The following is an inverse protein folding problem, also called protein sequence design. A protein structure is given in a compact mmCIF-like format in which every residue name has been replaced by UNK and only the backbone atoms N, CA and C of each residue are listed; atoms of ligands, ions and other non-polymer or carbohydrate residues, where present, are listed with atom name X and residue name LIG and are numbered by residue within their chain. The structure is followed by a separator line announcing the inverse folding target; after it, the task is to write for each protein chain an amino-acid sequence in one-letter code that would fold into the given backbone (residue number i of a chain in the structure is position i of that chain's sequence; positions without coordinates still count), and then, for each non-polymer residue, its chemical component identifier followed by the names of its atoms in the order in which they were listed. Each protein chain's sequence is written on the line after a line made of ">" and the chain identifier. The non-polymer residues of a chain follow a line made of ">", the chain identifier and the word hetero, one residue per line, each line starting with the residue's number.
data_IF_708902000624
#
_entry.id   IF_708902000624
#
_cell.length_a   1.000
_cell.length_b   1.000
_cell.length_c   1.000
_cell.angle_alpha   90.00
_cell.angle_beta   90.00
_cell.angle_gamma   90.00
#
_symmetry.space_group_name_H-M   'P 1'
#
loop_
_entity.id
_entity.type
_entity.pdbx_description
1 polymer ?
#
# COMPACT_ATOMS: atom_id res chain seq x y z
N UNK A 1 -33.18 -7.42 26.57
CA UNK A 1 -31.75 -8.03 26.60
C UNK A 1 -31.23 -7.90 25.23
N UNK A 2 -30.14 -7.29 25.13
CA UNK A 2 -29.45 -7.21 24.07
C UNK A 2 -28.59 -8.52 24.08
N UNK A 3 -28.67 -9.58 23.23
CA UNK A 3 -27.71 -10.76 23.42
C UNK A 3 -26.37 -10.13 22.37
N UNK A 4 -25.32 -10.27 22.62
CA UNK A 4 -24.19 -10.16 22.00
C UNK A 4 -24.05 -11.26 21.71
N UNK A 5 -22.96 -10.88 20.10
CA UNK A 5 -23.17 -12.68 19.18
C UNK A 5 -22.32 -13.47 19.61
N UNK A 6 -22.78 -14.72 20.34
CA UNK A 6 -22.00 -15.39 21.22
C UNK A 6 -20.76 -15.90 20.16
N UNK A 7 -21.56 -15.97 18.70
CA UNK A 7 -20.37 -16.44 17.43
C UNK A 7 -18.92 -15.70 17.87
N UNK A 8 -18.64 -14.51 17.74
CA UNK A 8 -17.76 -14.14 17.87
C UNK A 8 -16.74 -14.06 19.51
N UNK A 9 -17.45 -15.03 20.39
CA UNK A 9 -17.08 -15.41 21.73
C UNK A 9 -16.80 -17.17 21.38
N UNK A 10 -16.86 -17.60 20.11
CA UNK A 10 -16.44 -18.93 19.98
C UNK A 10 -14.45 -18.63 19.77
N UNK A 11 -13.70 -18.76 20.93
CA UNK A 11 -12.25 -19.10 21.68
C UNK A 11 -11.91 -19.83 20.33
N UNK A 12 -11.60 -20.24 19.17
CA UNK A 12 -11.17 -21.31 18.42
C UNK A 12 -9.69 -21.38 18.32
N UNK A 13 -9.08 -19.57 18.55
CA UNK A 13 -7.92 -19.56 18.70
C UNK A 13 -7.23 -18.76 19.81
N UNK A 14 -7.79 -19.24 20.93
CA UNK A 14 -6.67 -18.48 22.19
C UNK A 14 -7.58 -17.28 22.63
N UNK A 15 -8.39 -17.86 23.55
CA UNK A 15 -9.09 -16.85 24.55
C UNK A 15 -8.09 -16.20 26.09
N UNK A 16 -8.36 -15.21 26.26
CA UNK A 16 -7.82 -14.51 27.43
C UNK A 16 -8.41 -15.35 28.48
N UNK A 17 -8.14 -15.55 29.88
CA UNK A 17 -9.01 -16.16 30.77
C UNK A 17 -9.77 -15.21 31.39
N UNK A 18 -10.14 -14.08 31.02
CA UNK A 18 -10.48 -13.14 31.62
C UNK A 18 -12.04 -13.08 30.80
N UNK A 19 -11.86 -13.18 29.77
CA UNK A 19 -12.99 -13.79 28.13
C UNK A 19 -13.89 -15.34 28.66
N UNK A 20 -12.82 -15.92 28.97
CA UNK A 20 -13.30 -17.37 29.27
C UNK A 20 -14.34 -17.13 30.65
N UNK A 21 -14.14 -16.57 31.69
CA UNK A 21 -14.54 -16.64 32.75
C UNK A 21 -15.80 -16.14 32.63
N UNK A 22 -15.71 -14.58 31.76
CA UNK A 22 -17.02 -13.45 31.57
C UNK A 22 -18.50 -14.68 30.77
N UNK A 23 -17.65 -15.48 30.20
CA UNK A 23 -18.79 -16.24 29.25
C UNK A 23 -19.07 -17.52 30.13
N UNK A 24 -18.31 -17.59 31.35
CA UNK A 24 -18.57 -18.76 31.87
C UNK A 24 -20.21 -18.44 32.88
N UNK A 25 -19.85 -17.39 33.30
CA UNK A 25 -20.69 -16.27 34.04
C UNK A 25 -22.05 -16.34 32.95
N UNK A 26 -21.80 -15.91 32.05
CA UNK A 26 -23.14 -15.43 30.94
C UNK A 26 -23.83 -16.84 30.83
N UNK A 27 -23.32 -17.78 30.76
CA UNK A 27 -23.90 -19.69 30.34
C UNK A 27 -24.91 -19.87 31.73
N UNK A 28 -23.74 -18.85 32.73
CA UNK A 28 -25.05 -19.39 33.61
C UNK A 28 -26.13 -18.76 33.92
N UNK A 29 -25.94 -17.88 33.54
CA UNK A 29 -27.59 -16.56 33.93
C UNK A 29 -28.57 -16.63 32.89
N UNK A 30 -28.05 -16.95 31.53
CA UNK A 30 -28.51 -17.28 30.43
C UNK A 30 -29.08 -18.54 29.72
N UNK A 31 -30.32 -18.84 29.94
CA UNK A 31 -30.59 -19.83 29.43
C UNK A 31 -30.81 -20.25 28.36
N UNK A 32 -30.73 -19.22 26.93
CA UNK A 32 -30.69 -19.61 25.42
C UNK A 32 -29.08 -19.88 24.88
N UNK A 33 -28.66 -18.61 25.29
CA UNK A 33 -27.14 -19.07 25.61
C UNK A 33 -26.99 -20.43 25.95
N UNK A 34 -26.60 -20.33 26.85
CA UNK A 34 -26.32 -21.90 27.31
C UNK A 34 -27.11 -23.30 26.69
N UNK A 35 -28.18 -23.17 26.16
CA UNK A 35 -28.47 -23.99 25.22
C UNK A 35 -28.08 -24.26 23.99
N UNK A 36 -27.68 -22.69 23.03
CA UNK A 36 -26.77 -22.66 21.53
C UNK A 36 -25.38 -23.60 22.19
N UNK A 37 -24.82 -22.88 23.06
CA UNK A 37 -23.43 -23.44 23.54
C UNK A 37 -23.57 -25.15 23.62
N UNK A 38 -24.24 -25.58 24.57
CA UNK A 38 -24.70 -27.51 24.42
C UNK A 38 -24.85 -27.92 23.46
N UNK A 39 -25.52 -27.07 22.40
CA UNK A 39 -25.58 -27.74 20.77
C UNK A 39 -24.39 -27.37 19.54
N UNK A 40 -23.66 -26.50 20.05
CA UNK A 40 -21.97 -26.14 19.26
C UNK A 40 -21.61 -27.74 20.06
N UNK A 41 -21.34 -27.59 21.46
CA UNK A 41 -20.54 -29.17 21.76
C UNK A 41 -21.26 -29.97 21.11
N UNK A 42 -22.23 -30.52 21.40
CA UNK A 42 -22.47 -32.17 20.49
C UNK A 42 -22.40 -32.09 19.14
N UNK A 43 -22.62 -30.73 18.66
CA UNK A 43 -21.88 -30.75 16.57
C UNK A 43 -20.51 -30.90 16.85
N UNK A 44 -19.75 -30.26 17.70
CA UNK A 44 -18.26 -30.42 17.48
C UNK A 44 -17.88 -31.88 17.88
N UNK A 45 -18.57 -32.59 19.00
CA UNK A 45 -18.33 -34.42 19.34
C UNK A 45 -18.51 -34.82 18.24
N UNK A 46 -19.77 -34.73 17.29
CA UNK A 46 -19.96 -35.27 16.48
C UNK A 46 -19.39 -35.22 15.18
N UNK A 47 -18.94 -34.01 14.64
CA UNK A 47 -17.34 -34.28 13.65
C UNK A 47 -16.63 -34.97 14.28
N UNK A 48 -15.96 -34.90 15.47
CA UNK A 48 -15.01 -35.45 15.98
C UNK A 48 -14.74 -36.95 16.06
N UNK A 49 -16.11 -37.22 15.77
CA UNK A 49 -16.48 -38.97 16.01
C UNK A 49 -17.07 -39.16 14.01
N UNK A 50 -16.92 -38.40 13.23
CA UNK A 50 -16.85 -38.49 11.92
C UNK A 50 -15.58 -39.35 11.18
N UNK A 51 -15.35 -40.71 10.56
CA UNK A 51 -14.68 -41.20 10.11
C UNK A 51 -13.51 -40.43 9.37
N UNK A 52 -12.44 -40.30 9.43
CA UNK A 52 -11.55 -39.49 8.73
C UNK A 52 -11.13 -40.30 7.25
N UNK A 53 -11.79 -39.66 6.38
CA UNK A 53 -12.21 -39.76 4.77
C UNK A 53 -10.37 -39.93 3.97
N UNK A 54 -10.34 -41.40 4.07
CA UNK A 54 -8.95 -41.21 3.66
C UNK A 54 -8.86 -40.18 2.10
N UNK A 55 -7.48 -39.35 1.46
CA UNK A 55 -7.85 -38.51 1.04
C UNK A 55 -7.73 -39.31 -0.62
N UNK A 56 -8.47 -38.85 -1.73
CA UNK A 56 -8.28 -39.78 -2.51
C UNK A 56 -6.95 -39.55 -3.49
N UNK A 57 -6.38 -41.18 -4.15
CA UNK A 57 -4.91 -41.54 -4.57
C UNK A 57 -4.58 -40.55 -5.28
N UNK A 58 -5.67 -39.38 -5.83
CA UNK A 58 -4.75 -38.42 -6.51
C UNK A 58 -4.38 -37.25 -6.18
N UNK A 59 -5.17 -37.17 -5.00
CA UNK A 59 -4.72 -35.83 -3.94
C UNK A 59 -3.09 -35.21 -4.01
N UNK A 60 -2.43 -36.71 -3.27
CA UNK A 60 -1.08 -36.29 -3.32
C UNK A 60 -0.27 -35.83 -4.92
N UNK A 61 -0.53 -36.53 -5.59
CA UNK A 61 -0.24 -35.98 -7.01
C UNK A 61 -0.54 -34.37 -7.59
N UNK A 62 -2.17 -33.99 -6.97
CA UNK A 62 -2.61 -32.76 -7.19
C UNK A 62 -1.90 -31.83 -6.46
N UNK A 63 -1.59 -31.79 -4.80
CA UNK A 63 -1.07 -31.26 -4.53
C UNK A 63 0.29 -31.10 -4.63
N UNK A 64 1.21 -32.21 -5.13
CA UNK A 64 2.79 -31.93 -5.43
C UNK A 64 2.66 -30.84 -6.88
N UNK A 65 1.94 -30.91 -7.69
CA UNK A 65 2.05 -30.05 -8.79
C UNK A 65 2.01 -29.22 -8.45
N UNK A 66 0.95 -28.49 -7.64
CA UNK A 66 0.56 -27.48 -7.02
C UNK A 66 1.66 -26.82 -6.48
N UNK A 67 2.48 -27.34 -5.83
CA UNK A 67 3.10 -27.39 -4.99
C UNK A 67 4.64 -26.53 -5.66
N UNK A 68 4.98 -27.69 -6.57
CA UNK A 68 6.06 -27.32 -7.89
C UNK A 68 5.87 -25.92 -8.14
N UNK A 69 4.83 -26.05 -8.54
CA UNK A 69 4.22 -24.87 -9.49
C UNK A 69 4.15 -23.29 -8.85
N UNK A 70 3.68 -23.40 -7.70
CA UNK A 70 4.34 -22.09 -6.46
C UNK A 70 5.84 -21.69 -6.35
N UNK A 71 6.09 -23.03 -6.30
CA UNK A 71 7.77 -22.57 -6.21
C UNK A 71 8.25 -22.12 -7.05
N UNK A 72 7.79 -22.61 -8.76
CA UNK A 72 8.17 -21.66 -9.45
C UNK A 72 7.98 -20.48 -10.05
N UNK A 73 6.45 -20.14 -9.67
CA UNK A 73 6.04 -19.09 -9.62
C UNK A 73 7.20 -17.63 -8.82
N UNK A 74 7.00 -18.13 -7.78
CA UNK A 74 7.92 -17.49 -6.73
C UNK A 74 9.60 -17.21 -6.78
N UNK A 75 10.41 -18.50 -7.83
CA UNK A 75 11.43 -17.90 -8.75
C UNK A 75 11.54 -16.91 -9.45
N UNK A 76 10.46 -17.21 -10.50
CA UNK A 76 10.32 -16.67 -11.45
C UNK A 76 9.56 -15.15 -11.25
N UNK A 77 9.01 -14.34 -10.27
CA UNK A 77 9.08 -13.51 -9.62
C UNK A 77 10.17 -12.80 -9.40
N UNK A 78 11.13 -13.37 -8.54
CA UNK A 78 12.31 -12.97 -8.09
C UNK A 78 13.62 -12.89 -9.01
N UNK A 79 13.43 -13.89 -10.00
CA UNK A 79 14.50 -13.54 -11.01
C UNK A 79 14.09 -11.84 -11.96
N UNK A 80 12.60 -11.97 -12.03
CA UNK A 80 12.59 -10.98 -12.79
C UNK A 80 12.60 -9.39 -11.67
N UNK A 81 12.26 -9.42 -10.84
CA UNK A 81 12.95 -8.37 -9.85
C UNK A 81 14.62 -8.21 -9.90
N UNK A 82 14.97 -9.39 -9.83
CA UNK A 82 16.71 -9.12 -9.63
C UNK A 82 17.15 -8.55 -11.11
N UNK A 83 16.56 -9.04 -11.69
CA UNK A 83 16.97 -8.20 -13.35
C UNK A 83 16.57 -6.47 -13.52
N UNK A 84 15.66 -6.37 -13.18
CA UNK A 84 15.30 -4.92 -12.87
C UNK A 84 16.42 -4.14 -12.17
N UNK A 85 16.47 -4.79 -10.65
CA UNK A 85 17.25 -4.49 -10.10
C UNK A 85 18.67 -4.03 -10.71
N UNK A 86 19.56 -5.18 -11.58
CA UNK A 86 20.59 -5.00 -12.10
C UNK A 86 20.87 -3.83 -13.21
N UNK A 87 20.10 -4.09 -13.63
CA UNK A 87 19.41 -2.90 -14.65
C UNK A 87 19.41 -1.87 -14.44
N UNK A 88 18.65 -1.31 -13.29
CA UNK A 88 18.71 -0.11 -13.00
C UNK A 88 20.16 0.23 -12.42
N UNK A 89 20.57 -0.46 -11.54
CA UNK A 89 22.31 -0.56 -11.07
C UNK A 89 22.94 0.10 -11.92
N UNK A 90 23.08 -0.79 -13.16
CA UNK A 90 24.12 -0.47 -14.62
C UNK A 90 23.43 0.29 -15.09
N UNK A 91 22.64 0.97 -15.39
CA UNK A 91 22.42 2.46 -15.92
C UNK A 91 22.31 3.46 -14.98
N UNK A 92 22.19 3.32 -13.60
CA UNK A 92 22.59 4.92 -12.70
C UNK A 92 24.35 4.63 -12.65
N UNK A 93 25.03 3.45 -12.79
CA UNK A 93 26.24 3.47 -13.40
C UNK A 93 26.78 4.08 -14.22
N UNK A 94 26.42 3.85 -15.80
CA UNK A 94 26.32 4.46 -16.39
C UNK A 94 26.23 5.71 -16.71
N UNK A 95 25.34 6.54 -16.12
CA UNK A 95 24.74 7.73 -15.98
C UNK A 95 25.75 8.35 -14.95
N UNK A 96 25.91 7.80 -13.76
CA UNK A 96 27.06 8.33 -13.12
C UNK A 96 28.69 8.68 -13.69
N UNK A 97 28.76 7.32 -14.72
CA UNK A 97 30.06 7.84 -15.51
C UNK A 97 30.03 8.48 -16.20
N UNK A 98 29.23 8.89 -16.95
CA UNK A 98 29.02 9.73 -17.99
C UNK A 98 28.51 10.71 -17.56
N UNK A 99 28.06 11.24 -16.43
CA UNK A 99 28.21 12.83 -15.78
C UNK A 99 29.64 12.60 -15.50
N UNK A 100 30.20 12.31 -14.75
CA UNK A 100 32.13 12.17 -14.66
C UNK A 100 32.46 12.80 -15.22
N UNK A 101 32.52 12.09 -16.97
CA UNK A 101 32.83 12.20 -18.18
C UNK A 101 33.21 13.75 -18.39
N UNK A 102 31.58 13.51 -18.55
CA UNK A 102 31.23 15.78 -18.89
C UNK A 102 31.32 16.50 -18.28
N UNK A 103 32.05 16.14 -16.92
CA UNK A 103 31.89 17.30 -15.74
C UNK A 103 33.88 17.02 -15.74
N UNK A 104 34.16 16.16 -16.31
CA UNK A 104 36.22 16.13 -16.67
C UNK A 104 36.19 17.18 -17.37
N UNK A 105 35.89 17.85 -18.46
CA UNK A 105 36.28 18.64 -19.30
C UNK A 105 35.69 19.96 -18.85
N UNK A 106 34.58 19.76 -18.23
CA UNK A 106 33.48 21.01 -17.69
C UNK A 106 34.40 21.86 -16.83
N UNK A 107 35.29 23.29 -16.26
CA UNK A 107 35.73 23.88 -15.29
C UNK A 107 33.85 23.96 -14.77
N UNK A 108 33.15 23.00 -14.68
CA UNK A 108 31.66 23.36 -14.07
C UNK A 108 32.09 24.00 -12.60
N UNK A 109 32.54 23.52 -11.75
CA UNK A 109 33.08 23.83 -10.40
C UNK A 109 33.39 25.37 -10.38
N UNK A 110 34.04 25.83 -11.10
CA UNK A 110 34.19 27.06 -11.19
C UNK A 110 33.20 27.77 -12.01
N UNK A 111 32.48 27.31 -13.15
CA UNK A 111 31.44 28.00 -13.49
C UNK A 111 30.39 27.69 -12.97
N UNK A 112 29.82 27.14 -11.94
CA UNK A 112 29.21 26.94 -11.18
C UNK A 112 29.32 28.00 -9.70
N UNK A 113 30.18 28.25 -9.16
CA UNK A 113 30.65 29.00 -8.46
C UNK A 113 30.46 30.20 -8.83
N UNK A 114 30.99 30.44 -9.90
CA UNK A 114 30.76 31.93 -10.56
C UNK A 114 28.59 32.37 -11.13
N UNK A 115 28.05 30.99 -11.47
CA UNK A 115 26.72 31.28 -11.76
C UNK A 115 26.51 31.33 -10.10
N UNK A 116 26.82 30.81 -9.30
CA UNK A 116 26.17 31.12 -7.57
C UNK A 116 26.09 32.03 -7.50
N UNK A 117 27.54 32.59 -7.52
CA UNK A 117 27.86 34.62 -7.19
C UNK A 117 26.84 35.21 -7.87
N UNK A 118 26.70 35.08 -9.24
CA UNK A 118 26.41 35.91 -10.46
C UNK A 118 24.50 35.71 -9.59
N UNK A 119 23.98 34.49 -9.58
CA UNK A 119 22.82 34.34 -8.85
C UNK A 119 22.31 35.22 -7.77
N UNK A 120 23.84 35.10 -7.08
CA UNK A 120 23.25 35.95 -5.35
C UNK A 120 23.54 37.41 -5.83
N UNK A 121 24.04 38.05 -6.51
CA UNK A 121 24.17 39.54 -6.91
C UNK A 121 22.97 39.49 -7.80
N UNK A 122 22.52 38.94 -8.49
CA UNK A 122 20.90 39.17 -9.00
C UNK A 122 19.96 38.98 -8.21
N UNK A 123 20.08 38.35 -7.16
CA UNK A 123 18.57 37.84 -5.85
C UNK A 123 18.17 38.81 -5.67
N UNK A 124 18.71 40.08 -5.49
CA UNK A 124 17.93 42.09 -5.26
C UNK A 124 17.32 42.28 -6.56
N UNK A 125 17.98 42.58 -7.50
CA UNK A 125 17.25 42.77 -8.73
C UNK A 125 16.12 41.88 -9.20
N UNK A 126 16.35 40.29 -9.04
CA UNK A 126 15.41 39.71 -9.53
C UNK A 126 14.21 39.95 -8.56
N UNK A 127 14.47 39.99 -7.39
CA UNK A 127 13.69 40.51 -6.69
C UNK A 127 12.68 41.80 -6.74
N UNK A 128 13.38 42.11 -6.97
CA UNK A 128 12.64 43.49 -7.52
C UNK A 128 11.94 43.09 -8.39
N UNK A 129 12.42 42.88 -9.31
CA UNK A 129 11.40 42.03 -10.57
C UNK A 129 10.31 41.69 -10.61
N UNK A 130 10.25 40.49 -9.28
CA UNK A 130 9.16 39.73 -8.89
C UNK A 130 8.33 40.02 -8.27
N UNK A 131 8.79 41.28 -7.82
CA UNK A 131 7.58 41.76 -6.65
C UNK A 131 6.92 42.77 -7.87
N UNK A 132 7.85 43.41 -9.24
CA UNK A 132 6.89 44.76 -9.75
C UNK A 132 6.13 43.60 -10.35
N UNK A 133 6.55 42.25 -11.14
CA UNK A 133 5.38 41.15 -11.90
C UNK A 133 4.19 40.55 -10.56
N UNK A 134 4.33 40.81 -9.36
CA UNK A 134 3.28 39.88 -9.19
C UNK A 134 2.71 41.17 -8.17
N UNK A 135 2.82 42.10 -8.26
CA UNK A 135 2.11 43.58 -8.22
C UNK A 135 1.17 43.99 -9.25
N UNK A 136 1.67 43.58 -10.37
CA UNK A 136 1.24 44.29 -11.86
C UNK A 136 0.15 42.95 -12.44
N UNK A 137 0.68 41.55 -11.83
CA UNK A 137 -0.23 40.57 -12.11
C UNK A 137 -1.24 40.68 -10.90
N UNK A 138 -1.18 41.26 -9.58
CA UNK A 138 -2.45 41.05 -8.81
C UNK A 138 -3.44 42.42 -9.05
N UNK A 139 -2.72 43.24 -9.62
CA UNK A 139 -3.41 44.49 -10.33
C UNK A 139 -4.36 44.13 -11.65
N UNK A 140 -3.43 43.64 -12.69
CA UNK A 140 -4.16 43.30 -14.02
C UNK A 140 -4.88 41.61 -14.12
N UNK A 141 -4.77 41.03 -13.49
CA UNK A 141 -5.39 39.83 -13.55
C UNK A 141 -6.83 40.04 -12.97
N UNK A 142 -7.49 39.79 -13.94
CA UNK A 142 -9.12 39.82 -13.88
C UNK A 142 -10.15 38.74 -12.87
N UNK A 143 -10.73 39.69 -11.70
CA UNK A 143 -11.62 38.75 -10.88
C UNK A 143 -11.64 37.16 -11.60
N UNK A 144 -12.08 37.46 -12.65
CA UNK A 144 -12.64 35.70 -13.28
C UNK A 144 -11.25 35.34 -13.60
N UNK A 145 -10.60 35.38 -13.66
CA UNK A 145 -9.22 34.17 -13.67
C UNK A 145 -9.19 33.46 -12.67
N UNK A 146 -9.21 33.95 -11.23
CA UNK A 146 -9.22 32.78 -10.16
C UNK A 146 -9.72 31.84 -10.53
N UNK A 147 -11.24 31.62 -10.50
CA UNK A 147 -11.96 30.70 -10.77
C UNK A 147 -11.49 29.78 -11.73
N UNK A 148 -11.19 30.22 -13.12
CA UNK A 148 -11.10 29.60 -14.31
C UNK A 148 -9.36 28.57 -13.80
N UNK A 149 -8.50 29.26 -13.15
CA UNK A 149 -7.46 28.73 -12.80
C UNK A 149 -7.47 27.97 -11.84
N UNK A 150 -8.09 28.10 -10.72
CA UNK A 150 -8.87 27.15 -9.93
C UNK A 150 -9.56 25.69 -10.58
N UNK A 151 -10.63 25.91 -11.70
CA UNK A 151 -10.34 24.97 -12.58
C UNK A 151 -10.00 24.23 -13.53
N UNK A 152 -8.83 24.85 -13.52
CA UNK A 152 -7.89 24.10 -14.37
C UNK A 152 -7.13 23.72 -13.60
N UNK A 153 -6.72 24.17 -12.39
CA UNK A 153 -6.14 22.96 -11.21
C UNK A 153 -6.32 21.74 -10.61
N UNK A 154 -8.02 22.21 -10.61
CA UNK A 154 -8.35 20.64 -10.32
C UNK A 154 -8.58 20.05 -11.12
N UNK A 155 -9.07 20.06 -12.14
CA UNK A 155 -8.80 19.15 -13.62
C UNK A 155 -7.71 18.17 -13.64
N UNK A 156 -6.67 19.27 -13.74
CA UNK A 156 -5.04 18.50 -14.09
C UNK A 156 -4.47 17.96 -13.53
N UNK A 157 -4.60 18.25 -11.83
CA UNK A 157 -3.61 18.04 -10.81
C UNK A 157 -4.93 16.94 -10.34
N UNK A 158 -5.91 17.34 -9.64
CA UNK A 158 -6.85 16.90 -8.34
C UNK A 158 -7.06 15.32 -9.24
N UNK A 159 -7.78 15.99 -10.08
CA UNK A 159 -8.55 14.62 -10.88
C UNK A 159 -7.75 13.59 -10.98
N UNK A 160 -6.33 13.82 -11.62
CA UNK A 160 -5.61 12.72 -12.01
C UNK A 160 -5.18 11.95 -10.87
N UNK A 161 -4.70 12.69 -9.98
CA UNK A 161 -4.40 12.17 -8.31
C UNK A 161 -5.29 11.18 -8.20
N UNK A 162 -6.33 11.34 -7.25
CA UNK A 162 -7.45 11.30 -7.02
C UNK A 162 -8.03 9.60 -7.98
N UNK A 163 -7.69 9.65 -9.33
CA UNK A 163 -7.74 8.05 -9.82
C UNK A 163 -6.79 7.41 -9.65
N UNK A 164 -5.81 7.66 -9.46
CA UNK A 164 -4.17 7.29 -9.04
C UNK A 164 -4.69 6.65 -8.15
N UNK A 165 -4.75 7.15 -7.01
CA UNK A 165 -4.80 6.85 -5.27
C UNK A 165 -6.07 5.70 -5.34
N UNK A 166 -7.15 5.58 -6.43
CA UNK A 166 -8.42 4.62 -6.43
C UNK A 166 -7.73 3.68 -6.56
N UNK A 167 -7.52 3.61 -8.07
CA UNK A 167 -6.70 2.33 -8.64
C UNK A 167 -5.62 1.69 -7.91
N UNK A 168 -4.88 2.42 -6.99
CA UNK A 168 -3.75 1.92 -6.27
C UNK A 168 -4.61 1.17 -5.07
N UNK A 169 -5.59 1.70 -4.02
CA UNK A 169 -6.14 1.31 -3.32
C UNK A 169 -7.40 0.05 -3.87
N UNK A 170 -7.70 -0.17 -4.82
CA UNK A 170 -8.27 -1.59 -5.67
C UNK A 170 -7.52 -2.29 -5.61
N UNK A 171 -6.05 -1.99 -6.16
CA UNK A 171 -5.55 -3.16 -6.57
C UNK A 171 -4.74 -3.39 -4.91
N UNK A 172 -4.76 -2.93 -3.99
CA UNK A 172 -4.31 -3.60 -2.58
C UNK A 172 -5.40 -4.28 -2.36
N UNK A 173 -6.46 -4.40 -2.22
CA UNK A 173 -7.73 -4.75 -1.48
C UNK A 173 -8.03 -6.33 -2.62
N UNK A 174 -7.55 -6.29 -4.11
CA UNK A 174 -7.90 -6.96 -4.57
C UNK A 174 -6.30 -8.15 -4.53
N UNK A 175 -5.40 -7.77 -4.21
CA UNK A 175 -4.20 -8.39 -3.66
C UNK A 175 -4.22 -8.91 -2.22
N UNK A 176 -4.97 -8.28 -1.66
CA UNK A 176 -5.53 -9.07 -0.36
C UNK A 176 -6.33 -10.05 -0.20
N UNK A 177 -7.06 -10.61 -1.42
CA UNK A 177 -8.13 -11.29 -1.31
C UNK A 177 -8.21 -12.72 -2.23
N UNK A 178 -6.38 -12.90 -2.78
CA UNK A 178 -5.90 -13.48 -3.19
C UNK A 178 -4.51 -14.03 -3.39
N UNK A 179 -4.36 -14.31 -1.62
CA UNK A 179 -2.95 -15.15 -0.83
C UNK A 179 -2.44 -16.25 -1.87
#
# INVERSE_FOLDING_TARGET
>A
MKHPPIETWFCEMGCSEVQFQDMQRHLETCTHCRKTYLAWQEVEEEIKHLPLLAPSPTFVNRWESYAQAQVQRSHQTLWKWVGVMVGLTLTMLVGCIALLVFFWDSNLVAEGIAHLIRFLTRLPSTWLQIRYAATFWLHEIPLYWLPAMGFLLYTWIILPLSTWCYAMAKLALQGAKNP
#
